data_IF_644771658249
#
_entry.id   IF_644771658249
#
_cell.length_a   1.000
_cell.length_b   1.000
_cell.length_c   1.000
_cell.angle_alpha   90.00
_cell.angle_beta   90.00
_cell.angle_gamma   90.00
#
_symmetry.space_group_name_H-M   'P 1'
#
loop_
_entity.id
_entity.type
_entity.pdbx_description
1 polymer ?
#
# COMPACT_ATOMS: atom_id res chain seq x y z
N UNK A 1 -7.53 -34.65 -16.09
CA UNK A 1 -6.45 -34.51 -16.75
C UNK A 1 -5.08 -34.68 -15.31
N UNK A 2 -5.45 -33.28 -14.63
CA UNK A 2 -4.40 -33.81 -13.07
C UNK A 2 -5.82 -33.30 -12.39
N UNK A 3 -6.22 -33.00 -11.96
CA UNK A 3 -7.59 -33.00 -11.17
C UNK A 3 -8.20 -34.18 -10.40
N UNK A 4 -8.32 -35.04 -12.09
CA UNK A 4 -8.99 -36.30 -12.16
C UNK A 4 -7.92 -37.50 -11.78
N UNK A 5 -7.51 -37.56 -12.17
CA UNK A 5 -6.37 -38.21 -12.53
C UNK A 5 -5.27 -39.13 -10.98
N UNK A 6 -4.89 -37.75 -10.56
CA UNK A 6 -3.85 -37.32 -9.60
C UNK A 6 -4.28 -36.35 -8.82
N UNK A 7 -5.70 -36.28 -7.57
CA UNK A 7 -5.82 -35.49 -6.93
C UNK A 7 -4.80 -34.73 -5.69
N UNK A 8 -3.67 -35.64 -5.96
CA UNK A 8 -2.95 -35.34 -4.38
C UNK A 8 -1.77 -34.97 -4.90
N UNK A 9 -1.72 -34.83 -6.23
CA UNK A 9 -0.37 -33.85 -7.03
C UNK A 9 -1.11 -32.15 -7.02
N UNK A 10 -0.65 -31.34 -6.37
CA UNK A 10 -0.98 -30.28 -6.10
C UNK A 10 -0.21 -29.07 -7.20
N UNK A 11 -0.58 -28.91 -8.29
CA UNK A 11 0.72 -28.16 -9.32
C UNK A 11 0.48 -26.48 -9.39
N UNK A 12 1.63 -25.81 -9.24
CA UNK A 12 1.65 -24.30 -8.80
C UNK A 12 2.10 -23.96 -10.18
N UNK A 13 1.78 -23.29 -10.74
CA UNK A 13 2.16 -22.58 -11.48
C UNK A 13 2.39 -21.25 -11.46
N UNK A 14 3.18 -20.10 -11.32
CA UNK A 14 4.06 -18.94 -11.38
C UNK A 14 4.95 -18.22 -12.53
N UNK A 15 4.32 -17.25 -12.78
CA UNK A 15 5.05 -16.42 -13.94
C UNK A 15 4.43 -15.19 -13.92
N UNK A 16 5.22 -13.99 -14.55
CA UNK A 16 4.63 -12.60 -14.62
C UNK A 16 3.80 -12.44 -15.23
N UNK A 17 2.94 -13.30 -16.14
CA UNK A 17 1.92 -13.66 -17.17
C UNK A 17 1.06 -14.12 -17.42
N UNK A 18 0.73 -14.76 -16.54
CA UNK A 18 -0.27 -15.54 -15.74
C UNK A 18 -1.78 -14.84 -16.43
N UNK A 19 -2.00 -13.54 -16.02
CA UNK A 19 -3.53 -12.65 -15.89
C UNK A 19 -3.29 -12.02 -17.56
N UNK A 20 -1.62 -12.41 -18.29
CA UNK A 20 -2.01 -11.82 -19.93
C UNK A 20 -2.60 -13.13 -20.16
N UNK A 21 -1.79 -14.28 -20.46
CA UNK A 21 -1.93 -15.35 -20.87
C UNK A 21 -3.53 -15.74 -21.06
N UNK A 22 -4.26 -15.50 -19.66
CA UNK A 22 -5.56 -16.09 -19.57
C UNK A 22 -6.25 -14.54 -20.16
N UNK A 23 -5.73 -13.74 -21.50
CA UNK A 23 -6.32 -12.83 -22.16
C UNK A 23 -6.14 -12.61 -23.46
N UNK A 24 -5.47 -13.90 -23.86
CA UNK A 24 -5.09 -13.94 -25.54
C UNK A 24 -6.04 -14.64 -26.13
N UNK A 25 -6.00 -14.39 -27.30
CA UNK A 25 -7.28 -14.68 -28.18
C UNK A 25 -7.09 -15.97 -28.16
N UNK A 26 -8.24 -16.86 -28.25
CA UNK A 26 -7.81 -18.62 -28.50
C UNK A 26 -7.42 -19.47 -27.10
N UNK A 27 -7.29 -18.45 -25.67
CA UNK A 27 -6.72 -19.41 -24.46
C UNK A 27 -8.57 -19.10 -24.06
N UNK A 28 -8.79 -20.53 -23.12
CA UNK A 28 -10.07 -20.67 -22.61
C UNK A 28 -9.00 -21.20 -21.25
N UNK A 29 -9.24 -20.87 -20.48
CA UNK A 29 -9.28 -21.01 -19.17
C UNK A 29 -10.48 -22.00 -18.38
N UNK A 30 -10.32 -23.20 -17.67
CA UNK A 30 -10.61 -24.13 -17.42
C UNK A 30 -11.21 -23.40 -16.23
N UNK A 31 -12.33 -22.94 -16.29
CA UNK A 31 -13.62 -22.58 -15.25
C UNK A 31 -13.23 -23.12 -13.83
N UNK A 32 -12.94 -23.14 -12.72
CA UNK A 32 -13.78 -23.97 -11.58
C UNK A 32 -12.46 -24.85 -11.28
N UNK A 33 -11.64 -25.08 -11.96
CA UNK A 33 -10.63 -26.06 -11.86
C UNK A 33 -9.30 -25.30 -11.90
N UNK A 34 -9.05 -24.06 -11.43
CA UNK A 34 -7.90 -23.09 -11.62
C UNK A 34 -8.38 -22.57 -10.04
N UNK A 35 -7.34 -22.47 -8.99
CA UNK A 35 -7.22 -21.08 -8.35
C UNK A 35 -6.46 -20.15 -8.17
N UNK A 36 -6.59 -18.76 -8.00
CA UNK A 36 -5.42 -18.34 -8.02
C UNK A 36 -5.13 -17.79 -6.70
N UNK A 37 -3.31 -17.30 -6.32
CA UNK A 37 -3.61 -17.38 -5.21
C UNK A 37 -2.32 -15.73 -5.47
N UNK A 38 -2.61 -15.07 -4.24
CA UNK A 38 -1.57 -13.13 -5.00
C UNK A 38 -0.98 -13.37 -3.44
N UNK A 39 0.54 -13.46 -4.11
CA UNK A 39 1.29 -12.78 -3.08
C UNK A 39 1.74 -11.45 -3.07
N UNK A 40 2.08 -10.82 -2.12
CA UNK A 40 2.23 -9.66 -2.14
C UNK A 40 3.95 -9.58 -1.75
N UNK A 41 4.76 -8.24 -1.15
CA UNK A 41 5.85 -8.31 -1.12
C UNK A 41 6.33 -8.71 0.71
N UNK A 42 7.08 -9.10 0.85
CA UNK A 42 7.64 -9.44 2.40
C UNK A 42 7.36 -8.24 3.43
N UNK A 43 6.66 -8.48 4.03
CA UNK A 43 5.58 -7.93 5.35
C UNK A 43 6.94 -7.07 5.59
N UNK A 44 6.57 -6.22 6.75
CA UNK A 44 7.21 -5.66 8.14
C UNK A 44 7.44 -6.97 9.54
N UNK A 45 6.63 -7.22 9.61
CA UNK A 45 6.15 -8.54 10.75
C UNK A 45 7.15 -9.62 10.08
N UNK A 46 7.51 -9.99 8.76
CA UNK A 46 8.36 -11.28 7.96
C UNK A 46 9.43 -10.50 8.01
N UNK A 47 9.78 -9.22 8.05
CA UNK A 47 11.02 -8.32 7.65
C UNK A 47 11.92 -8.97 9.33
N UNK A 48 11.01 -8.55 10.14
CA UNK A 48 11.35 -8.61 11.33
C UNK A 48 12.16 -10.23 11.86
N UNK A 49 10.69 -11.28 11.72
CA UNK A 49 11.76 -12.56 11.92
C UNK A 49 13.03 -12.88 10.95
N UNK A 50 12.93 -12.62 9.99
CA UNK A 50 14.27 -13.38 9.16
C UNK A 50 15.16 -12.32 9.54
N UNK A 51 14.97 -11.25 10.09
CA UNK A 51 16.80 -10.11 10.80
C UNK A 51 16.64 -10.53 12.07
N UNK A 52 16.25 -11.67 12.55
CA UNK A 52 16.12 -12.83 13.90
C UNK A 52 15.78 -11.53 15.34
N UNK A 53 14.58 -10.98 14.47
CA UNK A 53 13.78 -10.10 15.33
C UNK A 53 12.27 -10.18 15.96
N UNK A 54 12.57 -11.43 16.49
CA UNK A 54 10.97 -12.37 16.27
C UNK A 54 10.42 -11.84 17.75
N UNK A 55 11.33 -12.10 18.75
CA UNK A 55 11.01 -11.25 20.60
C UNK A 55 9.88 -9.88 19.56
N UNK A 56 10.53 -8.65 19.46
CA UNK A 56 10.21 -7.95 19.06
C UNK A 56 8.76 -7.79 18.27
N UNK A 57 8.65 -8.77 17.02
CA UNK A 57 7.66 -9.15 16.17
C UNK A 57 6.12 -9.56 17.71
N UNK A 58 7.06 -10.46 17.83
CA UNK A 58 6.20 -11.04 19.34
C UNK A 58 5.18 -9.62 20.30
N UNK A 59 6.22 -8.97 21.27
CA UNK A 59 5.80 -7.66 21.13
C UNK A 59 5.05 -6.63 20.79
N UNK A 60 5.11 -6.92 19.49
CA UNK A 60 4.16 -5.69 18.89
C UNK A 60 2.54 -6.13 18.73
N UNK A 61 2.82 -7.65 18.50
CA UNK A 61 1.63 -8.60 18.17
C UNK A 61 0.41 -8.26 19.69
N UNK A 62 1.40 -8.45 20.70
CA UNK A 62 0.68 -8.37 21.86
C UNK A 62 0.12 -6.52 22.36
N UNK A 63 1.05 -5.65 21.84
CA UNK A 63 0.75 -4.18 21.82
C UNK A 63 -0.49 -3.98 20.99
N UNK A 64 -0.71 -4.78 19.58
CA UNK A 64 -2.11 -4.43 19.59
C UNK A 64 -3.08 -4.57 19.82
N UNK A 65 -3.21 -5.73 20.73
CA UNK A 65 -4.52 -5.92 21.57
C UNK A 65 -4.11 -5.05 22.90
N UNK A 66 -3.19 -4.83 23.58
CA UNK A 66 -3.26 -4.23 24.56
C UNK A 66 -2.79 -2.63 24.95
N UNK A 67 -2.92 -2.42 23.60
CA UNK A 67 -2.36 -0.38 23.20
C UNK A 67 -1.68 -0.32 23.73
N UNK A 68 -0.47 -0.96 24.74
CA UNK A 68 0.60 -1.09 24.99
C UNK A 68 1.78 -0.83 24.53
N UNK A 69 3.20 -0.35 24.55
CA UNK A 69 4.27 -0.26 23.47
C UNK A 69 5.27 0.69 24.56
N UNK A 70 5.98 -0.64 25.15
CA UNK A 70 7.29 -0.13 25.65
C UNK A 70 8.26 0.76 25.13
N UNK A 71 8.60 2.40 25.61
CA UNK A 71 9.08 3.08 24.40
C UNK A 71 10.31 2.22 24.18
N UNK A 72 11.58 1.77 24.59
CA UNK A 72 12.50 1.35 23.64
C UNK A 72 12.11 0.16 23.04
N UNK A 73 10.86 -0.26 22.91
CA UNK A 73 10.53 -1.70 21.84
C UNK A 73 10.05 -0.27 20.54
N UNK A 74 9.32 0.78 20.95
CA UNK A 74 8.79 1.54 19.80
C UNK A 74 9.33 2.49 19.41
N UNK A 75 10.80 2.64 19.69
CA UNK A 75 12.01 3.10 19.12
C UNK A 75 12.70 2.38 18.46
N UNK A 76 12.94 1.29 19.08
CA UNK A 76 13.34 0.09 17.68
C UNK A 76 12.69 -0.43 16.56
N UNK A 77 11.51 -0.35 16.82
CA UNK A 77 10.85 -0.72 15.86
C UNK A 77 10.42 0.41 14.48
N UNK A 78 10.68 1.75 15.05
CA UNK A 78 10.89 2.59 13.84
C UNK A 78 12.28 2.97 13.47
N UNK A 79 13.61 2.47 14.13
CA UNK A 79 14.34 2.42 13.62
C UNK A 79 14.61 1.09 12.28
N UNK A 80 14.18 0.11 12.87
CA UNK A 80 13.82 -1.23 11.97
C UNK A 80 12.85 -1.33 11.03
N UNK A 81 11.91 -0.56 10.99
CA UNK A 81 10.62 -0.27 9.96
C UNK A 81 11.37 1.05 9.15
N UNK A 82 12.08 1.84 9.52
CA UNK A 82 12.78 3.04 8.52
C UNK A 82 13.52 2.12 7.63
N UNK A 83 14.72 1.08 8.01
CA UNK A 83 15.19 0.15 7.80
C UNK A 83 14.67 -0.37 6.02
N UNK A 84 13.02 -1.28 6.56
CA UNK A 84 12.41 -1.58 5.80
C UNK A 84 11.77 -1.18 4.96
N UNK A 85 11.56 0.32 5.27
CA UNK A 85 10.94 1.38 3.79
C UNK A 85 12.11 1.22 2.67
N UNK A 86 13.22 1.18 3.20
CA UNK A 86 14.48 1.67 2.46
C UNK A 86 14.52 0.46 1.30
N UNK A 87 15.11 -0.81 2.13
CA UNK A 87 14.85 -2.05 1.73
C UNK A 87 13.90 -2.82 0.40
N UNK A 88 12.62 -2.24 1.17
CA UNK A 88 11.58 -2.45 0.33
C UNK A 88 10.87 -4.36 0.77
N UNK A 89 10.14 -4.88 0.49
CA UNK A 89 9.50 -6.16 0.94
C UNK A 89 10.02 -6.95 -0.56
N UNK A 90 10.44 -6.32 -1.53
CA UNK A 90 10.55 -7.75 -2.54
C UNK A 90 11.82 -8.65 -1.87
N UNK A 91 11.50 -10.19 -1.66
CA UNK A 91 11.99 -11.31 -1.53
C UNK A 91 13.53 -11.37 -1.71
N UNK A 92 13.68 -11.37 -3.42
CA UNK A 92 15.38 -10.86 -3.89
C UNK A 92 16.35 -10.00 -2.58
N UNK A 93 15.62 -8.59 -2.30
CA UNK A 93 16.04 -7.22 -1.73
C UNK A 93 16.33 -7.59 -0.03
N UNK A 94 15.50 -8.75 0.07
CA UNK A 94 15.48 -8.28 2.09
C UNK A 94 16.74 -9.75 2.33
N UNK A 95 16.56 -10.43 1.44
CA UNK A 95 17.20 -11.82 1.35
C UNK A 95 18.97 -11.00 1.69
N UNK A 96 19.04 -10.65 0.58
CA UNK A 96 20.33 -9.82 -0.15
C UNK A 96 20.69 -8.74 1.66
N UNK A 97 19.96 -8.30 1.70
CA UNK A 97 19.62 -7.51 2.78
C UNK A 97 20.17 -7.55 4.12
N UNK A 98 19.48 -8.75 4.24
CA UNK A 98 19.32 -9.73 5.91
C UNK A 98 20.84 -10.37 5.69
N UNK A 99 21.07 -10.71 4.55
CA UNK A 99 22.73 -11.56 4.76
C UNK A 99 24.12 -10.70 4.76
N UNK A 100 23.85 -9.84 4.09
CA UNK A 100 25.22 -9.10 3.66
C UNK A 100 25.12 -7.63 4.09
N UNK A 101 24.04 -7.34 4.51
CA UNK A 101 24.31 -5.43 5.39
C UNK A 101 24.49 -4.34 4.42
N UNK A 102 24.74 -4.41 3.20
CA UNK A 102 25.76 -3.87 2.11
C UNK A 102 24.44 -2.80 1.40
N UNK A 103 24.86 -1.24 1.50
CA UNK A 103 23.61 -0.62 1.09
C UNK A 103 24.10 -0.43 -0.45
N UNK A 104 25.07 -0.86 -0.87
CA UNK A 104 25.51 -0.76 -2.58
C UNK A 104 25.00 -1.72 -3.23
N UNK A 105 25.31 -2.99 -2.70
CA UNK A 105 24.97 -4.48 -3.08
C UNK A 105 23.35 -4.48 -3.15
N UNK A 106 23.02 -3.76 -1.46
CA UNK A 106 21.19 -3.72 -2.07
C UNK A 106 20.37 -2.71 -3.22
N UNK A 107 21.32 -1.39 -3.23
CA UNK A 107 21.03 -0.02 -4.02
C UNK A 107 21.31 -0.71 -5.32
N UNK A 108 22.32 -1.19 -5.82
CA UNK A 108 22.61 -1.82 -7.35
C UNK A 108 21.72 -3.34 -7.48
N UNK A 109 21.06 -3.94 -6.83
CA UNK A 109 19.88 -5.07 -6.91
C UNK A 109 18.65 -4.21 -7.25
N UNK A 110 18.51 -3.23 -6.72
CA UNK A 110 17.13 -2.65 -6.81
C UNK A 110 17.19 -1.94 -8.31
N UNK A 111 18.38 -1.06 -8.67
CA UNK A 111 18.54 -0.66 -9.68
C UNK A 111 18.15 -1.55 -11.07
N UNK A 112 18.77 -3.16 -11.17
CA UNK A 112 18.51 -3.70 -11.23
C UNK A 112 17.24 -4.57 -11.63
N UNK A 113 16.78 -4.29 -10.85
CA UNK A 113 15.15 -4.75 -10.62
C UNK A 113 14.30 -3.86 -11.50
N UNK A 114 14.60 -2.23 -11.21
CA UNK A 114 14.02 -1.27 -12.09
C UNK A 114 14.12 -1.49 -13.29
N UNK A 115 15.47 -1.93 -14.03
CA UNK A 115 15.69 -2.34 -15.42
C UNK A 115 15.17 -3.62 -16.06
N UNK A 116 14.91 -4.50 -14.91
CA UNK A 116 13.82 -5.89 -15.43
C UNK A 116 12.65 -5.43 -15.82
N UNK A 117 12.05 -4.43 -14.98
CA UNK A 117 10.89 -4.64 -15.22
C UNK A 117 10.71 -3.66 -16.09
N UNK A 118 11.14 -2.64 -16.78
CA UNK A 118 11.32 -1.47 -17.75
C UNK A 118 11.26 -2.70 -18.85
N UNK A 119 12.46 -3.58 -19.04
CA UNK A 119 12.78 -4.61 -20.12
C UNK A 119 11.89 -5.57 -20.48
N UNK A 120 10.63 -6.12 -19.45
CA UNK A 120 9.81 -6.88 -19.53
C UNK A 120 8.55 -6.04 -20.44
N UNK A 121 9.03 -4.24 -20.38
CA UNK A 121 7.67 -3.86 -20.96
C UNK A 121 7.70 -4.30 -22.93
N UNK A 122 9.02 -4.67 -23.15
CA UNK A 122 8.81 -4.88 -24.65
C UNK A 122 7.50 -5.86 -25.33
N UNK A 123 7.18 -6.57 -24.05
CA UNK A 123 5.95 -7.64 -24.23
C UNK A 123 4.72 -7.27 -24.69
N UNK A 124 4.60 -5.45 -24.00
CA UNK A 124 3.46 -5.05 -24.47
C UNK A 124 3.39 -3.91 -25.78
N UNK A 125 4.54 -4.23 -26.90
CA UNK A 125 5.00 -3.24 -27.53
C UNK A 125 3.16 -3.14 -28.65
N UNK A 126 2.77 -4.49 -28.76
CA UNK A 126 1.81 -3.97 -30.10
C UNK A 126 -0.03 -3.35 -29.34
N UNK A 127 0.01 -3.43 -28.29
CA UNK A 127 -1.10 -2.78 -27.29
C UNK A 127 -0.31 -1.20 -26.96
N UNK A 128 0.50 -0.69 -26.26
CA UNK A 128 0.80 -0.17 -26.30
C UNK A 128 2.16 0.45 -26.22
N UNK A 129 2.81 1.92 -26.74
CA UNK A 129 4.31 2.50 -26.96
C UNK A 129 4.69 2.30 -25.82
N UNK A 130 5.90 1.46 -25.89
CA UNK A 130 6.66 1.02 -24.52
C UNK A 130 7.47 2.09 -23.57
N UNK A 131 7.66 3.19 -24.41
CA UNK A 131 7.85 4.51 -23.65
C UNK A 131 6.73 5.19 -23.00
N UNK A 132 5.90 4.83 -23.25
CA UNK A 132 4.79 5.29 -22.30
C UNK A 132 4.48 4.54 -21.35
N UNK A 133 4.64 3.35 -21.31
CA UNK A 133 4.93 2.25 -20.04
C UNK A 133 6.01 2.95 -18.97
N UNK A 134 6.84 2.84 -19.28
CA UNK A 134 8.03 3.90 -18.63
C UNK A 134 7.95 5.19 -17.97
N UNK A 135 7.19 5.88 -18.56
CA UNK A 135 6.81 7.33 -18.52
C UNK A 135 5.72 7.38 -17.46
N UNK A 136 4.91 6.04 -17.48
CA UNK A 136 3.83 6.04 -16.46
C UNK A 136 4.64 5.57 -15.05
N UNK A 137 5.35 4.32 -15.40
CA UNK A 137 6.03 3.65 -13.99
C UNK A 137 6.57 4.60 -13.26
N UNK A 138 7.02 5.61 -13.96
CA UNK A 138 7.98 6.82 -13.94
C UNK A 138 7.68 7.92 -12.82
N UNK A 139 6.65 7.98 -13.19
CA UNK A 139 5.42 8.87 -12.78
C UNK A 139 4.63 8.35 -11.19
N UNK A 140 4.78 7.67 -11.40
CA UNK A 140 4.37 7.10 -10.04
C UNK A 140 4.51 6.99 -9.06
N UNK A 141 6.11 7.39 -8.46
CA UNK A 141 6.69 7.59 -7.33
C UNK A 141 6.81 9.20 -6.89
N UNK A 142 6.61 9.95 -8.04
CA UNK A 142 6.14 11.59 -7.94
C UNK A 142 5.17 12.02 -7.71
N UNK A 143 3.77 11.37 -7.67
CA UNK A 143 2.53 11.48 -7.78
C UNK A 143 2.06 10.89 -6.59
N UNK A 144 2.61 10.06 -5.83
CA UNK A 144 2.23 9.34 -4.54
C UNK A 144 1.83 10.12 -3.32
N UNK A 145 1.01 10.08 -2.77
CA UNK A 145 -0.15 10.63 -1.50
C UNK A 145 -1.43 11.75 -2.23
N UNK A 146 -1.08 11.25 -3.34
CA UNK A 146 -2.17 12.24 -4.42
C UNK A 146 -2.93 11.54 -5.56
N UNK A 147 -3.97 12.25 -5.71
CA UNK A 147 -4.43 11.51 -7.18
C UNK A 147 -3.61 11.44 -8.10
N UNK A 148 -3.44 10.34 -8.91
CA UNK A 148 -2.74 10.41 -10.19
C UNK A 148 -3.31 10.94 -11.06
N UNK A 149 -2.56 11.78 -12.23
CA UNK A 149 -3.02 12.76 -13.14
C UNK A 149 -2.20 12.23 -14.58
N UNK A 150 -3.35 12.25 -15.03
CA UNK A 150 -2.43 11.58 -16.77
C UNK A 150 -1.34 12.58 -17.46
N UNK A 151 -1.81 13.87 -17.01
CA UNK A 151 -1.45 15.49 -18.00
C UNK A 151 -0.05 15.24 -17.30
N UNK A 152 0.37 14.93 -16.21
CA UNK A 152 1.71 14.66 -15.04
C UNK A 152 2.58 13.56 -15.79
N UNK A 153 2.53 12.52 -16.59
CA UNK A 153 2.84 11.41 -16.99
C UNK A 153 3.58 12.21 -18.11
N UNK A 154 2.58 12.78 -19.22
CA UNK A 154 3.23 13.63 -20.44
C UNK A 154 2.00 14.31 -21.09
N UNK A 155 2.42 15.26 -21.58
CA UNK A 155 1.30 16.44 -21.75
C UNK A 155 1.10 16.28 -23.20
N UNK A 156 1.66 15.55 -23.78
CA UNK A 156 1.11 15.52 -24.94
C UNK A 156 0.80 13.57 -25.63
N UNK A 157 0.71 13.55 -24.36
CA UNK A 157 -0.12 11.95 -24.61
C UNK A 157 -1.15 11.87 -24.49
N UNK A 158 -1.74 10.92 -25.60
CA UNK A 158 -3.36 11.04 -25.28
C UNK A 158 -3.46 10.34 -24.29
N UNK A 159 -4.81 10.65 -23.35
CA UNK A 159 -5.39 10.53 -22.17
C UNK A 159 -6.10 8.53 -22.03
N UNK A 160 -6.37 8.41 -23.74
CA UNK A 160 -6.56 6.66 -23.65
C UNK A 160 -5.57 6.18 -24.23
N UNK A 161 -4.39 6.33 -24.50
CA UNK A 161 -2.75 5.40 -24.22
C UNK A 161 -2.60 5.86 -22.75
N UNK A 162 -2.64 6.57 -22.16
CA UNK A 162 -2.19 6.65 -20.76
C UNK A 162 -2.95 5.69 -20.09
N UNK A 163 -4.29 5.69 -20.47
CA UNK A 163 -4.81 4.87 -19.07
C UNK A 163 -4.57 3.26 -19.30
N UNK A 164 -4.16 3.19 -20.64
CA UNK A 164 -4.28 1.84 -21.51
C UNK A 164 -2.82 1.47 -20.34
N UNK A 165 -2.05 2.15 -21.12
CA UNK A 165 -0.80 1.83 -19.49
C UNK A 165 -0.88 1.75 -18.43
N UNK A 166 -1.38 2.44 -17.59
CA UNK A 166 -2.12 2.57 -16.21
C UNK A 166 -2.71 0.99 -16.03
N UNK A 167 -3.47 0.51 -17.14
CA UNK A 167 -4.38 -0.56 -16.74
C UNK A 167 -3.08 -2.02 -17.42
N UNK A 168 -2.20 -1.78 -17.97
CA UNK A 168 -1.52 -2.83 -18.13
C UNK A 168 -0.32 -3.02 -17.31
N UNK A 169 -0.15 -2.15 -16.86
CA UNK A 169 1.16 -1.88 -15.42
C UNK A 169 0.27 -2.27 -13.61
N UNK A 170 -1.08 -2.40 -13.89
CA UNK A 170 -2.44 -2.45 -12.70
C UNK A 170 -2.02 -4.16 -13.07
N UNK A 171 -2.39 -4.41 -14.57
CA UNK A 171 -2.50 -5.91 -14.65
C UNK A 171 -1.30 -6.61 -14.32
N UNK A 172 -0.29 -6.34 -14.73
CA UNK A 172 1.20 -6.92 -13.93
C UNK A 172 1.70 -6.61 -12.95
N UNK A 173 0.77 -5.68 -12.12
CA UNK A 173 1.13 -6.19 -10.78
C UNK A 173 2.46 -5.13 -10.15
N UNK A 174 2.63 -4.33 -11.57
CA UNK A 174 4.06 -3.72 -11.13
C UNK A 174 3.64 -2.39 -10.47
N UNK A 175 2.40 -1.58 -10.37
CA UNK A 175 1.53 -0.83 -9.92
C UNK A 175 0.38 -1.57 -9.42
N UNK A 176 -0.22 -0.55 -8.70
CA UNK A 176 -1.48 -0.86 -7.84
C UNK A 176 -2.69 0.44 -8.06
N UNK A 177 -3.35 0.35 -8.23
CA UNK A 177 -5.19 1.79 -8.06
C UNK A 177 -5.20 1.39 -6.56
N UNK A 178 -5.67 2.37 -5.91
CA UNK A 178 -6.79 3.20 -4.52
C UNK A 178 -7.61 3.23 -5.43
N UNK A 179 -8.60 2.90 -5.61
CA UNK A 179 -9.77 3.46 -5.81
C UNK A 179 -10.59 4.44 -5.18
N UNK A 180 -11.16 5.50 -6.06
CA UNK A 180 -12.44 6.33 -5.04
C UNK A 180 -13.42 5.88 -4.82
N UNK A 181 -13.69 6.12 -3.62
CA UNK A 181 -14.86 5.35 -3.16
C UNK A 181 -15.55 6.66 -2.38
N UNK A 182 -17.09 6.56 -3.13
CA UNK A 182 -17.99 7.98 -1.78
C UNK A 182 -18.12 7.43 -0.59
N UNK A 183 -17.96 5.75 -0.25
CA UNK A 183 -18.37 5.72 1.21
C UNK A 183 -19.38 5.79 1.94
N UNK A 184 -20.54 5.91 1.22
CA UNK A 184 -21.79 5.88 1.94
C UNK A 184 -22.41 4.38 2.76
N UNK A 185 -21.68 3.42 2.58
CA UNK A 185 -21.98 2.43 3.18
C UNK A 185 -20.73 1.57 2.56
N UNK A 186 -20.94 0.17 2.39
CA UNK A 186 -20.68 -1.46 2.19
C UNK A 186 -21.92 -1.74 1.23
N UNK A 187 -21.42 -2.54 -0.19
CA UNK A 187 -19.81 -2.49 -0.39
C UNK A 187 -18.80 -1.29 -0.81
N UNK A 188 -18.03 -1.25 -0.29
CA UNK A 188 -17.01 0.14 -1.10
C UNK A 188 -16.50 0.26 -2.61
N UNK A 189 -17.21 -1.23 -3.17
CA UNK A 189 -16.72 -1.25 -4.71
C UNK A 189 -18.25 -0.59 -4.86
N UNK A 190 -18.98 -0.28 -4.38
CA UNK A 190 -20.44 -0.15 -5.05
C UNK A 190 -20.48 1.75 -5.71
N UNK A 191 -19.86 2.29 -4.87
CA UNK A 191 -19.80 3.50 -5.68
C UNK A 191 -18.19 4.40 -5.67
N UNK A 192 -17.87 3.48 -6.46
CA UNK A 192 -16.54 3.82 -6.98
C UNK A 192 -16.66 4.90 -8.09
N UNK A 193 -15.91 5.78 -8.20
CA UNK A 193 -15.05 6.47 -9.46
C UNK A 193 -14.16 6.19 -10.19
N UNK A 194 -13.78 5.17 -11.47
CA UNK A 194 -12.69 4.65 -11.61
C UNK A 194 -11.92 5.65 -12.91
N UNK A 195 -12.57 7.18 -12.87
CA UNK A 195 -11.53 8.30 -12.74
C UNK A 195 -10.39 8.90 -12.12
N UNK A 196 -10.73 8.53 -11.21
CA UNK A 196 -10.16 9.43 -9.65
C UNK A 196 -9.90 7.91 -8.78
N UNK A 197 -8.38 8.10 -8.65
CA UNK A 197 -7.43 6.74 -8.08
C UNK A 197 -6.23 7.80 -7.93
N UNK A 198 -5.63 7.10 -6.36
CA UNK A 198 -4.62 7.05 -6.44
C UNK A 198 -3.45 5.83 -7.22
N UNK A 199 -2.40 6.02 -7.37
CA UNK A 199 -1.31 4.93 -7.54
C UNK A 199 -0.29 4.51 -6.96
N UNK A 200 -0.02 3.30 -6.59
CA UNK A 200 1.13 2.72 -5.91
C UNK A 200 1.72 2.26 -6.32
N UNK A 201 3.48 1.91 -6.22
CA UNK A 201 4.38 1.17 -6.92
C UNK A 201 4.14 -0.16 -6.23
N UNK A 202 4.68 -1.22 -6.53
CA UNK A 202 4.79 -2.45 -6.03
C UNK A 202 5.35 -2.46 -4.91
N UNK A 203 6.68 -1.71 -4.97
CA UNK A 203 7.28 -2.01 -3.27
C UNK A 203 7.88 -0.47 -3.04
N UNK A 204 7.85 -0.84 -1.87
CA UNK A 204 8.60 1.48 -1.29
C UNK A 204 9.93 1.27 -1.63
N UNK A 205 10.57 -0.10 -1.40
CA UNK A 205 12.16 0.18 -1.72
C UNK A 205 12.08 0.34 -2.88
N UNK A 206 11.58 0.16 -4.23
CA UNK A 206 11.97 0.52 -5.09
C UNK A 206 11.10 1.98 -5.63
N UNK A 207 10.41 2.39 -4.68
CA UNK A 207 9.85 3.56 -5.10
C UNK A 207 10.86 4.79 -4.26
N UNK A 208 11.32 4.23 -3.26
CA UNK A 208 12.31 5.22 -2.67
C UNK A 208 13.87 5.24 -3.79
N UNK A 209 14.18 4.55 -4.62
CA UNK A 209 15.22 4.41 -5.67
C UNK A 209 14.90 5.18 -6.52
N UNK A 210 13.14 5.14 -6.98
CA UNK A 210 13.21 6.24 -7.67
C UNK A 210 12.97 7.49 -7.95
N UNK A 211 12.69 7.81 -6.03
CA UNK A 211 12.60 9.03 -5.95
C UNK A 211 14.01 9.48 -5.28
N UNK A 212 15.38 8.99 -5.40
CA UNK A 212 16.63 9.14 -5.29
C UNK A 212 16.80 9.14 -3.56
N UNK A 213 15.80 8.58 -2.87
CA UNK A 213 16.11 8.37 -1.41
C UNK A 213 16.94 7.23 -0.72
N UNK A 214 17.21 6.34 -1.90
CA UNK A 214 18.20 4.96 -1.23
C UNK A 214 19.94 5.51 -1.43
N UNK A 215 19.97 6.71 -1.85
CA UNK A 215 20.93 7.19 -2.26
C UNK A 215 21.73 8.14 -0.34
N UNK A 216 20.47 8.23 0.25
CA UNK A 216 21.03 8.87 1.80
C UNK A 216 21.32 7.89 2.77
N UNK A 217 22.21 8.06 3.33
CA UNK A 217 22.48 7.42 4.15
C UNK A 217 21.06 6.76 5.53
N UNK A 218 21.11 5.55 5.85
CA UNK A 218 19.97 5.12 6.26
C UNK A 218 19.61 5.76 7.83
N UNK A 219 20.79 6.04 8.28
CA UNK A 219 20.77 6.86 10.13
C UNK A 219 20.27 8.40 9.45
N UNK A 220 20.01 9.07 8.43
CA UNK A 220 19.42 9.97 8.27
C UNK A 220 18.01 9.97 7.34
N UNK A 221 17.79 8.53 7.26
CA UNK A 221 16.77 8.19 6.60
C UNK A 221 15.15 8.10 7.48
N UNK A 222 15.70 7.56 8.83
CA UNK A 222 15.10 7.64 9.84
C UNK A 222 14.34 8.98 10.76
N UNK A 223 14.79 9.91 10.10
CA UNK A 223 14.29 11.35 10.03
C UNK A 223 13.44 12.06 9.32
N UNK A 224 14.07 11.72 7.98
CA UNK A 224 14.00 12.16 6.37
C UNK A 224 12.52 11.92 6.23
N UNK A 225 12.49 10.09 6.15
CA UNK A 225 11.54 9.89 5.41
C UNK A 225 10.58 9.99 5.85
N UNK A 226 10.04 9.99 7.41
CA UNK A 226 8.83 10.42 8.13
C UNK A 226 8.62 11.54 8.19
N UNK A 227 9.64 12.88 7.75
CA UNK A 227 9.59 14.44 8.12
C UNK A 227 8.79 14.95 7.06
N UNK A 228 9.27 14.79 5.83
CA UNK A 228 8.97 15.38 4.77
C UNK A 228 8.27 14.56 3.64
N UNK A 229 8.06 13.45 3.51
CA UNK A 229 7.29 12.61 2.38
C UNK A 229 5.70 11.62 2.58
N UNK A 230 5.50 12.50 2.82
CA UNK A 230 3.85 11.83 3.05
C UNK A 230 3.27 10.57 2.11
N UNK A 231 3.89 10.89 0.53
CA UNK A 231 4.07 9.93 -0.49
C UNK A 231 4.16 8.36 0.16
N UNK A 232 5.33 8.48 0.37
CA UNK A 232 5.92 7.28 0.83
C UNK A 232 5.71 6.69 2.11
N UNK A 233 4.51 7.30 3.25
CA UNK A 233 3.95 6.27 3.99
C UNK A 233 3.01 5.90 3.97
N UNK A 234 1.99 7.30 2.64
CA UNK A 234 0.96 6.46 2.22
C UNK A 234 1.58 4.75 0.82
N UNK A 235 2.26 5.22 0.43
CA UNK A 235 2.94 3.94 -0.30
C UNK A 235 3.14 3.06 0.53
N UNK A 236 3.63 3.09 1.43
CA UNK A 236 4.34 1.85 2.55
C UNK A 236 3.00 1.47 3.41
N UNK A 237 2.00 2.26 3.52
CA UNK A 237 0.44 1.73 4.30
C UNK A 237 -0.25 1.16 3.35
N UNK A 238 -0.38 2.01 2.19
CA UNK A 238 -1.15 0.96 0.95
C UNK A 238 -0.22 -0.37 0.42
N UNK A 239 0.93 -1.01 0.72
CA UNK A 239 1.74 -1.79 0.09
C UNK A 239 1.73 -2.75 1.94
N UNK A 240 1.21 -2.42 2.83
CA UNK A 240 0.72 -3.35 4.10
C UNK A 240 -0.71 -3.86 4.06
N UNK A 241 -1.82 -2.58 3.81
CA UNK A 241 -3.13 -2.41 3.79
C UNK A 241 -3.60 -4.11 2.65
N UNK A 242 -2.40 -3.78 1.16
CA UNK A 242 -3.19 -5.05 0.63
C UNK A 242 -2.72 -6.33 0.60
N UNK A 243 -1.83 -6.63 2.25
CA UNK A 243 -1.39 -7.75 2.88
C UNK A 243 -2.69 -8.21 3.70
N UNK A 244 -3.59 -7.55 4.26
CA UNK A 244 -4.35 -7.87 4.95
C UNK A 244 -5.70 -8.53 4.24
N UNK A 245 -5.37 -8.71 2.80
CA UNK A 245 -6.51 -9.45 2.23
C UNK A 245 -6.32 -10.89 2.00
N UNK A 246 -7.19 -11.84 2.23
CA UNK A 246 -6.60 -13.39 1.85
C UNK A 246 -5.86 -13.36 0.41
N UNK A 247 -5.27 -14.38 0.56
CA UNK A 247 -4.49 -14.99 -0.67
C UNK A 247 -5.24 -15.05 -1.96
N UNK A 248 -6.59 -15.69 -1.84
CA UNK A 248 -7.27 -15.95 -2.51
C UNK A 248 -8.22 -14.80 -3.46
N UNK A 249 -8.51 -13.00 -2.74
CA UNK A 249 -8.64 -12.25 -3.21
C UNK A 249 -7.94 -11.52 -3.46
N UNK A 250 -8.31 -10.85 -4.86
CA UNK A 250 -7.18 -9.76 -5.37
C UNK A 250 -7.41 -7.95 -4.48
N UNK A 251 -6.23 -7.73 -4.40
CA UNK A 251 -6.24 -6.91 -3.10
C UNK A 251 -6.94 -5.34 -3.53
N UNK A 252 -7.62 -4.74 -3.11
CA UNK A 252 -8.62 -3.66 -3.42
C UNK A 252 -8.51 -2.59 -2.55
N UNK A 253 -7.92 -1.65 -2.84
CA UNK A 253 -7.36 -0.39 -1.99
C UNK A 253 -8.47 0.26 -2.27
N UNK A 254 -9.38 1.70 -1.61
CA UNK A 254 -10.27 2.80 -1.77
C UNK A 254 -9.52 3.67 -0.62
N UNK A 255 -9.62 4.83 -1.40
CA UNK A 255 -9.62 5.99 -0.91
C UNK A 255 -11.10 7.36 -0.90
N UNK A 256 -10.76 8.50 -0.54
CA UNK A 256 -12.03 8.87 -0.18
C UNK A 256 -11.25 10.48 -0.64
N UNK A 257 -11.96 11.53 -1.73
CA UNK A 257 -11.72 12.53 -1.87
C UNK A 257 -13.51 12.92 -2.37
N UNK A 258 -13.21 14.93 -1.70
CA UNK A 258 -14.29 15.42 -2.60
C UNK A 258 -14.32 16.29 -2.96
N UNK A 259 -15.39 16.31 -4.16
CA UNK A 259 -15.67 16.07 -5.43
C UNK A 259 -16.52 17.64 -5.58
N UNK A 260 -16.83 18.08 -4.56
CA UNK A 260 -17.58 19.78 -4.21
C UNK A 260 -17.03 20.11 -3.08
N UNK A 261 -16.63 21.73 -3.58
CA UNK A 261 -16.46 22.53 -2.11
C UNK A 261 -14.60 22.24 -2.09
N UNK A 262 -15.00 22.80 -0.51
CA UNK A 262 -13.48 22.72 0.36
C UNK A 262 -12.34 21.16 0.09
N UNK A 263 -11.46 21.14 -0.72
CA UNK A 263 -10.76 19.92 -0.51
C UNK A 263 -10.46 19.49 0.79
N UNK A 264 -10.82 18.13 0.18
CA UNK A 264 -11.07 17.10 1.86
C UNK A 264 -10.56 15.72 1.07
N UNK A 265 -9.95 14.93 1.86
CA UNK A 265 -9.19 13.64 1.47
C UNK A 265 -8.85 12.97 2.79
N UNK A 266 -9.28 11.38 2.63
CA UNK A 266 -9.08 10.50 3.38
C UNK A 266 -7.92 9.18 2.72
N UNK A 267 -6.70 8.99 3.37
CA UNK A 267 -5.94 8.48 2.89
C UNK A 267 -6.24 6.80 2.15
N UNK A 268 -6.89 6.56 2.94
CA UNK A 268 -7.72 4.89 2.93
C UNK A 268 -8.78 4.89 3.41
N UNK A 269 -9.24 3.84 2.91
CA UNK A 269 -11.02 3.80 3.35
C UNK A 269 -10.86 1.83 3.67
N UNK A 270 -10.66 1.76 4.83
CA UNK A 270 -11.06 -0.05 4.73
C UNK A 270 -12.47 -0.63 5.18
N UNK A 271 -13.18 -1.61 4.87
CA UNK A 271 -14.25 -2.94 5.34
C UNK A 271 -13.38 -2.84 6.78
N UNK A 272 -14.13 -3.37 8.13
CA UNK A 272 -14.01 -4.03 9.27
C UNK A 272 -15.20 -4.84 9.25
N UNK A 273 -15.49 -6.17 9.37
CA UNK A 273 -16.96 -6.09 9.63
C UNK A 273 -18.13 -5.45 8.36
N UNK A 274 -18.68 -5.13 9.35
CA UNK A 274 -20.08 -4.11 8.70
C UNK A 274 -20.15 -2.44 8.92
N UNK A 275 -18.50 -2.04 8.80
CA UNK A 275 -18.28 -0.94 8.89
C UNK A 275 -16.80 -0.08 8.47
N UNK A 276 -17.17 0.79 7.86
CA UNK A 276 -16.13 1.64 7.07
C UNK A 276 -15.51 2.23 7.82
N UNK A 277 -14.46 1.75 7.91
CA UNK A 277 -13.21 2.24 9.04
C UNK A 277 -12.09 3.76 8.11
N UNK A 278 -12.26 4.67 8.30
CA UNK A 278 -11.42 5.65 7.66
C UNK A 278 -10.42 5.75 8.23
N UNK A 279 -8.86 5.40 7.34
CA UNK A 279 -7.56 5.30 7.86
C UNK A 279 -7.03 6.79 7.38
N UNK A 280 -6.64 7.84 8.26
CA UNK A 280 -5.96 8.67 7.77
C UNK A 280 -3.92 8.39 8.03
N UNK A 281 -3.20 8.62 7.62
CA UNK A 281 -1.96 8.36 7.06
C UNK A 281 -0.96 9.61 7.10
N UNK A 282 -0.45 10.02 8.74
CA UNK A 282 0.54 10.57 8.92
C UNK A 282 2.12 10.63 8.62
N UNK A 283 3.03 11.08 7.76
CA UNK A 283 4.48 10.73 7.90
C UNK A 283 5.03 11.51 9.20
N UNK A 284 4.72 12.24 9.66
CA UNK A 284 4.99 13.09 11.14
C UNK A 284 4.14 12.36 12.28
N UNK A 285 4.48 12.71 13.71
CA UNK A 285 4.09 12.82 14.56
C UNK A 285 2.69 13.43 15.09
N UNK A 286 2.79 14.99 14.34
CA UNK A 286 1.31 16.33 14.23
C UNK A 286 1.10 16.31 12.84
N UNK A 287 -0.22 16.66 12.76
CA UNK A 287 -0.40 16.90 11.94
C UNK A 287 -1.92 17.10 12.33
N UNK A 288 -3.24 18.03 11.48
CA UNK A 288 -4.42 18.50 11.81
C UNK A 288 -5.09 17.50 11.14
N UNK A 289 -6.39 17.20 11.73
CA UNK A 289 -7.29 15.83 11.18
C UNK A 289 -8.31 16.92 10.77
N UNK A 290 -8.44 17.69 10.10
CA UNK A 290 -9.67 18.51 9.57
C UNK A 290 -10.48 17.11 8.97
N UNK A 291 -9.62 17.00 7.69
CA UNK A 291 -10.43 16.06 6.88
C UNK A 291 -11.33 14.54 7.21
N UNK A 292 -11.04 14.35 7.84
CA UNK A 292 -11.20 13.31 8.84
C UNK A 292 -12.14 13.57 9.56
N UNK A 293 -12.37 14.59 10.51
CA UNK A 293 -13.25 15.38 11.44
C UNK A 293 -14.54 15.72 10.56
N UNK A 294 -14.76 16.24 9.57
CA UNK A 294 -15.37 16.16 8.72
C UNK A 294 -16.14 15.14 8.13
N UNK A 295 -15.19 14.66 8.28
CA UNK A 295 -15.84 12.92 7.29
C UNK A 295 -16.22 11.99 8.28
N UNK A 296 -15.64 11.99 9.13
CA UNK A 296 -16.53 11.37 10.42
C UNK A 296 -17.63 12.11 10.51
N UNK A 297 -18.29 13.76 10.91
CA UNK A 297 -19.30 14.09 10.99
C UNK A 297 -20.03 13.93 9.72
N UNK A 298 -20.08 13.68 8.53
CA UNK A 298 -20.31 13.77 7.73
C UNK A 298 -21.58 12.17 7.08
N UNK A 299 -20.36 11.36 7.69
CA UNK A 299 -20.46 9.98 7.18
C UNK A 299 -21.36 9.65 8.66
N UNK A 300 -21.33 9.96 9.86
CA UNK A 300 -22.02 9.80 11.16
C UNK A 300 -21.05 8.05 11.73
N UNK A 301 -20.26 8.33 11.24
CA UNK A 301 -19.32 7.02 11.59
C UNK A 301 -18.65 6.68 13.07
N UNK A 302 -18.48 5.96 13.68
CA UNK A 302 -17.81 5.97 15.43
C UNK A 302 -16.53 5.73 15.30
N UNK A 303 -16.06 4.87 14.46
CA UNK A 303 -14.27 4.49 14.88
C UNK A 303 -14.09 4.59 13.50
N UNK A 304 -12.62 5.49 13.77
CA UNK A 304 -11.40 5.80 12.30
C UNK A 304 -10.03 5.54 13.03
N UNK A 305 -9.06 4.06 11.98
CA UNK A 305 -7.76 4.39 11.95
C UNK A 305 -6.78 5.98 12.03
N UNK A 306 -5.79 5.89 12.50
CA UNK A 306 -5.11 6.54 12.18
C UNK A 306 -3.37 6.28 11.97
N UNK A 307 -2.42 6.25 11.15
CA UNK A 307 -1.11 5.12 10.94
C UNK A 307 -0.11 6.43 11.37
N UNK A 308 0.30 6.77 12.11
CA UNK A 308 2.14 7.86 12.39
C UNK A 308 3.09 7.05 13.07
N UNK A 309 3.63 7.87 13.85
CA UNK A 309 4.88 7.64 14.37
C UNK A 309 5.05 7.71 15.46
N UNK A 310 3.69 7.60 16.24
CA UNK A 310 3.21 7.28 17.65
C UNK A 310 2.67 5.89 18.30
N UNK A 311 3.05 5.70 19.35
CA UNK A 311 2.91 4.66 20.27
C UNK A 311 1.10 4.59 20.12
N UNK A 312 0.76 3.20 19.94
CA UNK A 312 -0.48 2.48 19.56
C UNK A 312 -0.83 3.73 20.70
N UNK A 313 -2.21 4.04 20.68
CA UNK A 313 -3.56 4.46 21.47
C UNK A 313 -4.68 4.45 21.21
N UNK A 314 -5.43 4.40 21.75
CA UNK A 314 -7.39 4.47 21.60
C UNK A 314 -7.65 5.78 22.30
N UNK A 315 -8.15 6.74 21.39
CA UNK A 315 -8.45 7.90 22.12
C UNK A 315 -10.37 8.23 21.43
N UNK A 316 -11.02 9.04 22.39
CA UNK A 316 -12.21 9.74 22.55
C UNK A 316 -12.37 11.07 21.52
N UNK A 317 -12.44 11.03 20.51
CA UNK A 317 -12.46 12.36 19.77
C UNK A 317 -13.24 13.27 20.26
N UNK A 318 -13.64 14.35 20.89
CA UNK A 318 -14.58 15.41 20.81
C UNK A 318 -14.26 16.55 20.71
N UNK A 319 -14.44 16.75 19.16
CA UNK A 319 -14.17 18.63 18.61
C UNK A 319 -14.97 19.06 17.61
N UNK A 320 -14.82 20.04 17.18
CA UNK A 320 -15.40 21.06 16.07
C UNK A 320 -15.19 20.50 14.69
N UNK A 321 -15.99 20.35 14.34
CA UNK A 321 -15.31 20.46 12.72
C UNK A 321 -14.64 22.20 12.50
N UNK A 322 -14.52 22.35 11.07
CA UNK A 322 -13.81 23.85 10.07
C UNK A 322 -14.94 24.26 10.44
N UNK A 323 -16.48 23.88 10.20
CA UNK A 323 -17.80 24.55 10.03
C UNK A 323 -18.40 24.81 11.46
N UNK A 324 -17.73 24.46 12.47
CA UNK A 324 -18.41 24.73 13.80
C UNK A 324 -19.26 23.20 14.46
N UNK A 325 -19.21 22.28 13.46
CA UNK A 325 -20.67 21.06 13.71
C UNK A 325 -19.97 20.28 14.88
N UNK A 326 -20.11 19.86 15.99
CA UNK A 326 -19.97 18.31 17.02
C UNK A 326 -19.50 17.06 16.36
N UNK A 327 -18.51 16.85 16.12
CA UNK A 327 -18.56 15.19 16.08
C UNK A 327 -17.41 14.37 16.94
N UNK A 328 -17.86 13.18 17.75
CA UNK A 328 -17.44 12.51 18.32
C UNK A 328 -17.21 10.99 17.76
N UNK A 329 -16.17 10.68 17.92
CA UNK A 329 -15.98 9.20 17.62
C UNK A 329 -14.62 8.83 18.64
N UNK A 330 -14.61 7.04 18.01
CA UNK A 330 -13.24 6.71 18.72
C UNK A 330 -12.05 6.81 17.57
N UNK A 331 -10.80 7.18 17.89
CA UNK A 331 -9.88 7.35 17.02
C UNK A 331 -8.54 5.91 17.50
N UNK A 332 -8.70 4.99 16.48
CA UNK A 332 -7.26 3.74 16.86
C UNK A 332 -5.96 4.26 15.81
N UNK A 333 -5.14 5.15 16.79
CA UNK A 333 -4.27 5.59 16.48
C UNK A 333 -2.83 4.14 16.30
N UNK A 334 -2.14 3.83 15.50
CA UNK A 334 -1.30 2.75 15.33
C UNK A 334 0.31 3.79 15.02
N UNK A 335 1.32 2.98 15.34
CA UNK A 335 2.60 3.27 14.20
C UNK A 335 2.31 2.55 12.83
N UNK A 336 2.45 3.34 11.99
CA UNK A 336 2.94 2.23 10.28
C UNK A 336 3.26 1.32 10.44
N UNK A 337 4.37 0.71 11.36
CA UNK A 337 5.18 -0.33 11.38
C UNK A 337 3.84 -1.26 12.13
N UNK A 338 2.95 -1.54 12.06
CA UNK A 338 1.62 -1.57 13.03
C UNK A 338 0.43 -2.13 11.99
N UNK A 339 0.91 -1.38 10.80
CA UNK A 339 -0.32 -1.96 10.20
C UNK A 339 -0.92 -3.03 9.40
N UNK A 340 -0.19 -4.15 9.68
CA UNK A 340 -0.57 -5.48 9.60
C UNK A 340 -1.33 -5.88 10.48
N UNK A 341 -1.58 -5.25 11.39
CA UNK A 341 -1.99 -5.63 12.80
C UNK A 341 -3.88 -4.91 13.16
N UNK A 342 -3.68 -4.12 12.00
CA UNK A 342 -4.98 -3.20 12.08
C UNK A 342 -5.89 -3.94 12.09
N UNK A 343 -6.59 -5.13 11.72
CA UNK A 343 -7.63 -5.67 11.71
C UNK A 343 -7.57 -6.04 13.91
N UNK A 344 -6.25 -6.69 13.45
CA UNK A 344 -6.77 -7.17 15.43
C UNK A 344 -7.18 -6.00 16.59
N UNK A 345 -6.03 -5.24 16.21
CA UNK A 345 -6.49 -3.67 16.93
C UNK A 345 -7.80 -3.01 16.49
N UNK A 346 -8.53 -3.01 15.73
CA UNK A 346 -9.83 -2.82 15.80
C UNK A 346 -10.85 -3.40 15.94
N UNK A 347 -10.93 -5.12 16.26
CA UNK A 347 -11.60 -5.67 17.13
C UNK A 347 -11.23 -5.45 18.82
N UNK A 348 -9.99 -5.34 19.19
CA UNK A 348 -9.67 -4.71 20.36
C UNK A 348 -10.47 -2.68 20.70
N UNK A 349 -10.52 -2.04 19.31
CA UNK A 349 -10.75 -0.79 19.80
C UNK A 349 -12.82 -0.63 19.36
N UNK A 350 -13.30 -1.74 19.04
CA UNK A 350 -14.74 -1.94 18.80
C UNK A 350 -15.60 -2.40 19.90
#
# INVERSE_FOLDING_TARGET
MFREEMPELPVIAAGSLLDFASREDGFSMPVGRIMYCYLEPVLFFEFLDVSGQGELRGALSRAGETGVLAPRLHQKALELFSEYCVVGGLPGVVAEWVEHRDDEQRLQLQLDLLAAFRDDFNKYRDRVPVELLRQVMDAVPGQLGGRFVYSHVDVDARHREVKQAVELLTLARVCHRVEHTAANGLPLGAETNPMLFKMLLVDVGIASVQLDLSRLELRNLAQSVWANKRGLAEQCAGQLLRCLFPTWETPRLYYWQRTAGRQGEIDYIVQYGSQVIPVEVKAGRAGSMKSLHAFMRAKGLALAARLDGNPPSVQDVAVKTTTGEDVRYRLLSLPLYMTEILPLALESAT
#
